data_IF_034329639667
#
_entry.id   IF_034329639667
#
_cell.length_a   1.000
_cell.length_b   1.000
_cell.length_c   1.000
_cell.angle_alpha   90.00
_cell.angle_beta   90.00
_cell.angle_gamma   90.00
#
_symmetry.space_group_name_H-M   'P 1'
#
loop_
_entity.id
_entity.type
_entity.pdbx_description
1 polymer ?
#
# COMPACT_ATOMS: atom_id res chain seq x y z
N UNK A 1 -77.86 -17.95 -33.34
CA UNK A 1 -77.21 -16.85 -34.79
C UNK A 1 -76.01 -17.80 -35.28
N UNK A 2 -75.91 -18.88 -35.90
CA UNK A 2 -76.05 -18.86 -37.15
C UNK A 2 -74.48 -18.71 -37.61
N UNK A 3 -73.67 -19.46 -38.30
CA UNK A 3 -73.30 -20.56 -39.09
C UNK A 3 -72.48 -20.84 -40.15
N UNK A 4 -72.08 -21.83 -40.27
CA UNK A 4 -72.12 -22.59 -40.91
C UNK A 4 -70.20 -21.86 -42.04
N UNK A 5 -69.60 -22.20 -42.71
CA UNK A 5 -69.51 -23.40 -44.02
C UNK A 5 -67.70 -23.39 -44.12
N UNK A 6 -68.00 -25.07 -43.87
CA UNK A 6 -67.80 -25.66 -45.19
C UNK A 6 -66.63 -25.61 -46.13
N UNK A 7 -65.64 -26.42 -46.28
CA UNK A 7 -64.67 -27.61 -46.73
C UNK A 7 -64.28 -27.59 -48.23
N UNK A 8 -63.14 -28.07 -48.50
CA UNK A 8 -63.29 -28.96 -49.74
C UNK A 8 -62.02 -30.13 -49.63
N UNK A 9 -62.63 -31.14 -49.57
CA UNK A 9 -61.88 -32.14 -49.66
C UNK A 9 -60.56 -32.73 -51.14
N UNK A 10 -59.44 -33.77 -50.80
CA UNK A 10 -59.23 -34.55 -51.65
C UNK A 10 -57.40 -34.87 -51.66
N UNK A 11 -57.20 -35.99 -50.77
CA UNK A 11 -57.28 -37.38 -51.57
C UNK A 11 -56.45 -37.48 -52.77
N UNK A 12 -55.11 -38.38 -52.93
CA UNK A 12 -54.58 -39.69 -52.24
C UNK A 12 -53.61 -40.15 -53.24
N UNK A 13 -52.48 -40.62 -53.14
CA UNK A 13 -51.50 -41.28 -53.53
C UNK A 13 -49.96 -41.53 -52.45
N UNK A 14 -49.68 -42.50 -51.88
CA UNK A 14 -49.10 -43.55 -52.08
C UNK A 14 -47.86 -43.71 -52.90
N UNK A 15 -46.44 -44.30 -52.64
CA UNK A 15 -46.51 -44.61 -51.67
C UNK A 15 -44.48 -45.56 -51.71
N UNK A 16 -43.77 -46.13 -51.73
CA UNK A 16 -43.22 -46.09 -50.09
C UNK A 16 -42.11 -46.99 -49.60
N UNK A 17 -41.62 -47.23 -48.35
CA UNK A 17 -40.45 -47.98 -47.57
C UNK A 17 -39.27 -46.96 -47.66
N UNK A 18 -37.98 -46.80 -46.55
CA UNK A 18 -37.81 -48.04 -45.97
C UNK A 18 -37.66 -47.91 -44.36
N UNK A 19 -37.73 -48.98 -43.77
CA UNK A 19 -37.04 -49.64 -42.61
C UNK A 19 -37.40 -48.60 -40.91
N UNK A 20 -38.15 -49.71 -40.28
CA UNK A 20 -37.36 -50.30 -39.01
C UNK A 20 -38.25 -49.42 -37.92
N UNK A 21 -39.25 -49.99 -37.24
CA UNK A 21 -39.85 -50.01 -36.00
C UNK A 21 -38.71 -50.24 -34.62
N UNK A 22 -38.22 -49.52 -33.98
CA UNK A 22 -37.87 -49.95 -32.52
C UNK A 22 -38.33 -49.23 -31.59
N UNK A 23 -39.40 -49.06 -30.68
CA UNK A 23 -39.81 -48.30 -29.22
C UNK A 23 -38.40 -48.84 -28.55
N UNK A 24 -37.90 -47.33 -27.95
CA UNK A 24 -37.23 -47.13 -26.39
C UNK A 24 -37.84 -46.39 -25.81
N UNK A 25 -38.10 -46.40 -24.73
CA UNK A 25 -38.89 -45.61 -23.64
C UNK A 25 -37.81 -43.98 -23.60
N UNK A 26 -38.31 -43.28 -23.58
CA UNK A 26 -37.87 -41.96 -23.33
C UNK A 26 -37.54 -41.82 -21.60
N UNK A 27 -36.28 -41.43 -21.58
CA UNK A 27 -35.13 -41.21 -20.62
C UNK A 27 -34.76 -39.23 -20.69
N UNK A 28 -35.63 -38.56 -20.14
CA UNK A 28 -35.57 -37.32 -19.76
C UNK A 28 -34.30 -37.27 -18.94
N UNK A 29 -33.22 -36.65 -19.62
CA UNK A 29 -31.81 -36.95 -18.97
C UNK A 29 -32.16 -35.31 -17.94
N UNK A 30 -31.93 -35.85 -16.53
CA UNK A 30 -32.01 -34.97 -15.36
C UNK A 30 -30.85 -33.90 -16.07
N UNK A 31 -30.48 -32.57 -16.48
CA UNK A 31 -29.32 -32.18 -16.00
C UNK A 31 -28.88 -31.50 -14.85
N UNK A 32 -28.72 -32.62 -13.86
CA UNK A 32 -27.91 -31.47 -12.72
C UNK A 32 -26.69 -30.93 -12.97
N UNK A 33 -26.78 -29.56 -13.49
CA UNK A 33 -25.95 -28.54 -13.34
C UNK A 33 -25.13 -28.65 -12.12
N UNK A 34 -24.51 -29.68 -11.91
CA UNK A 34 -23.34 -29.77 -10.55
C UNK A 34 -22.40 -28.51 -10.61
N UNK A 35 -22.71 -27.22 -9.93
CA UNK A 35 -21.72 -26.48 -9.62
C UNK A 35 -20.75 -26.81 -8.89
N UNK A 36 -19.86 -27.18 -9.90
CA UNK A 36 -18.62 -27.64 -9.17
C UNK A 36 -18.23 -26.12 -8.65
N UNK A 37 -18.25 -25.57 -7.20
CA UNK A 37 -17.64 -24.61 -7.11
C UNK A 37 -16.09 -25.00 -7.21
N UNK A 38 -15.63 -23.88 -7.80
CA UNK A 38 -14.08 -23.95 -8.17
C UNK A 38 -13.83 -23.28 -6.47
N UNK A 39 -12.97 -24.30 -6.08
CA UNK A 39 -12.57 -24.03 -4.88
C UNK A 39 -11.61 -23.38 -5.42
N UNK A 40 -11.14 -21.84 -4.61
CA UNK A 40 -10.20 -20.59 -5.02
C UNK A 40 -8.73 -21.83 -4.70
N UNK A 41 -8.56 -22.81 -5.95
CA UNK A 41 -7.08 -23.07 -5.51
C UNK A 41 -6.13 -22.01 -5.14
N UNK A 42 -5.40 -21.91 -3.89
CA UNK A 42 -4.90 -20.90 -3.23
C UNK A 42 -3.25 -21.28 -4.00
N UNK A 43 -3.32 -20.29 -4.99
CA UNK A 43 -1.30 -20.52 -5.65
C UNK A 43 -0.43 -21.21 -4.20
N UNK A 44 0.39 -21.74 -4.63
CA UNK A 44 1.30 -22.24 -3.54
C UNK A 44 1.77 -20.99 -3.07
N UNK A 45 1.90 -20.74 -2.03
CA UNK A 45 2.18 -19.60 -1.04
C UNK A 45 4.25 -19.54 -1.49
N UNK A 46 4.90 -20.36 -2.02
CA UNK A 46 6.33 -20.25 -2.68
C UNK A 46 6.16 -19.71 -3.36
N UNK A 47 5.61 -18.77 -4.52
CA UNK A 47 5.22 -18.33 -5.90
C UNK A 47 4.84 -16.72 -5.56
N UNK A 48 4.22 -16.57 -3.65
CA UNK A 48 3.90 -14.88 -3.39
C UNK A 48 5.24 -14.42 -2.78
N UNK A 49 5.14 -12.79 -3.67
CA UNK A 49 5.87 -12.03 -2.90
C UNK A 49 6.18 -11.70 -1.60
N UNK A 50 7.14 -11.71 -0.48
CA UNK A 50 6.81 -12.05 0.95
C UNK A 50 7.39 -10.65 1.49
N UNK A 51 6.78 -9.45 1.32
CA UNK A 51 7.31 -8.52 2.07
C UNK A 51 7.03 -7.91 3.86
N UNK A 52 8.03 -7.96 4.43
CA UNK A 52 8.64 -7.63 5.81
C UNK A 52 8.73 -6.23 6.14
N UNK A 53 7.68 -5.48 6.59
CA UNK A 53 8.31 -4.18 6.82
C UNK A 53 8.60 -3.66 8.12
N UNK A 54 9.81 -2.97 8.63
CA UNK A 54 10.43 -2.78 9.81
C UNK A 54 10.34 -1.11 10.07
N UNK A 55 9.30 -0.51 10.42
CA UNK A 55 9.33 1.14 10.38
C UNK A 55 8.33 1.69 11.16
N UNK A 56 7.47 2.10 10.73
CA UNK A 56 6.23 3.32 11.49
C UNK A 56 4.87 3.51 10.75
N UNK A 57 4.24 4.33 10.96
CA UNK A 57 3.25 4.48 10.33
C UNK A 57 2.96 5.14 8.86
N UNK A 58 4.49 5.97 8.58
CA UNK A 58 4.99 5.85 6.98
C UNK A 58 4.60 4.91 6.17
N UNK A 59 5.07 3.19 6.72
CA UNK A 59 4.97 2.07 6.01
C UNK A 59 3.44 1.54 6.07
N UNK A 60 2.87 2.08 7.17
CA UNK A 60 1.50 1.78 6.82
C UNK A 60 0.49 2.28 5.84
N UNK A 61 1.03 3.45 5.91
CA UNK A 61 0.60 4.34 4.70
C UNK A 61 0.92 3.57 3.39
N UNK A 62 1.84 3.37 3.12
CA UNK A 62 2.64 2.12 1.65
C UNK A 62 1.47 1.41 1.47
N UNK A 63 1.59 0.07 2.67
CA UNK A 63 0.87 -1.09 2.96
C UNK A 63 -0.15 -0.98 2.41
N UNK A 64 -0.99 0.10 3.05
CA UNK A 64 -2.92 0.64 3.19
C UNK A 64 -3.42 -0.36 1.84
N UNK A 65 -2.70 0.58 0.46
CA UNK A 65 -3.90 -0.01 -0.01
C UNK A 65 -2.73 -1.07 -1.65
N UNK A 66 -1.54 -1.42 -1.24
CA UNK A 66 -0.70 -2.65 -1.73
C UNK A 66 -1.29 -3.58 -2.08
N UNK A 67 -1.71 -4.46 -0.84
CA UNK A 67 -2.42 -5.82 -1.41
C UNK A 67 -3.67 -5.54 -2.31
N UNK A 68 -3.96 -4.33 -2.14
CA UNK A 68 -5.62 -4.48 -3.33
C UNK A 68 -5.01 -4.50 -4.65
N UNK A 69 -4.02 -3.61 -4.60
CA UNK A 69 -3.43 -2.83 -5.74
C UNK A 69 -2.57 -4.46 -6.50
N UNK A 70 -2.45 -5.31 -6.02
CA UNK A 70 -1.20 -6.81 -5.94
C UNK A 70 -2.31 -7.50 -6.62
N UNK A 71 -3.03 -7.64 -5.56
CA UNK A 71 -4.40 -8.73 -6.24
C UNK A 71 -5.04 -8.32 -7.23
N UNK A 72 -4.92 -7.03 -7.88
CA UNK A 72 -5.84 -6.47 -9.02
C UNK A 72 -4.68 -7.08 -10.40
N UNK A 73 -3.38 -6.34 -10.08
CA UNK A 73 -2.64 -6.92 -10.93
C UNK A 73 -2.23 -8.35 -11.37
N UNK A 74 -2.52 -9.22 -10.57
CA UNK A 74 -2.60 -11.02 -10.55
C UNK A 74 -1.58 -11.17 -9.93
N UNK A 75 -1.02 -10.39 -8.85
CA UNK A 75 0.24 -10.66 -7.94
C UNK A 75 -0.34 -11.19 -6.44
N UNK A 76 0.49 -12.32 -5.92
CA UNK A 76 0.47 -13.13 -4.49
C UNK A 76 1.12 -12.18 -3.89
N UNK A 77 0.68 -11.42 -2.16
CA UNK A 77 1.58 -10.73 -1.98
C UNK A 77 1.05 -11.32 -0.27
N UNK A 78 2.15 -11.69 0.38
CA UNK A 78 2.58 -11.67 1.72
C UNK A 78 2.80 -10.77 2.42
N UNK A 79 2.02 -9.81 2.89
CA UNK A 79 2.71 -8.33 3.53
C UNK A 79 2.88 -8.85 5.31
N UNK A 80 4.43 -8.44 5.97
CA UNK A 80 4.05 -8.52 7.28
C UNK A 80 4.40 -7.26 7.99
N UNK A 81 3.95 -6.50 8.96
CA UNK A 81 4.36 -5.29 9.57
C UNK A 81 4.98 -5.14 11.27
N UNK A 82 6.29 -5.47 10.72
CA UNK A 82 7.12 -4.90 12.19
C UNK A 82 7.05 -3.43 12.26
N UNK A 83 5.74 -2.76 12.01
CA UNK A 83 5.57 -1.33 12.65
C UNK A 83 5.19 -0.68 13.40
N UNK A 84 5.77 0.32 14.43
CA UNK A 84 5.71 1.25 15.56
C UNK A 84 4.71 2.77 15.28
N UNK A 85 3.88 3.24 15.45
CA UNK A 85 3.44 4.00 15.34
C UNK A 85 4.86 5.37 16.16
N UNK A 86 4.57 6.52 15.23
CA UNK A 86 6.51 6.96 15.43
C UNK A 86 7.21 7.00 15.88
N UNK A 87 8.03 5.64 15.31
CA UNK A 87 9.18 4.88 16.28
C UNK A 87 10.43 4.90 14.90
N UNK A 88 11.09 5.99 15.39
CA UNK A 88 12.85 5.64 14.64
C UNK A 88 13.71 4.57 14.88
N UNK A 89 14.41 4.19 13.49
CA UNK A 89 15.50 3.40 13.78
C UNK A 89 16.02 3.17 15.21
N UNK A 90 16.60 3.72 15.34
CA UNK A 90 17.20 4.19 17.25
C UNK A 90 15.87 3.54 17.75
N UNK A 91 14.95 3.70 18.23
CA UNK A 91 13.77 2.74 19.14
C UNK A 91 14.02 1.28 18.78
N UNK A 92 13.69 1.64 16.95
CA UNK A 92 13.89 -0.35 16.37
C UNK A 92 15.21 -1.21 17.08
N UNK A 93 16.17 -0.43 16.98
CA UNK A 93 17.65 -0.93 17.71
C UNK A 93 17.33 -1.30 19.13
N UNK A 94 17.13 -0.42 19.36
CA UNK A 94 16.71 -0.61 21.20
C UNK A 94 15.91 -1.43 21.74
N UNK A 95 14.75 -2.52 20.55
CA UNK A 95 13.73 -3.42 21.18
C UNK A 95 14.60 -4.50 20.64
N UNK A 96 15.40 -4.78 19.16
CA UNK A 96 16.71 -5.73 18.88
C UNK A 96 17.75 -5.78 19.94
N UNK A 97 18.40 -5.03 20.76
CA UNK A 97 19.25 -5.32 21.54
C UNK A 97 18.48 -5.86 22.75
N UNK A 98 17.48 -5.05 23.58
CA UNK A 98 16.58 -5.08 25.34
C UNK A 98 16.61 -7.20 24.67
N UNK A 99 16.40 -7.29 23.59
CA UNK A 99 16.08 -9.12 23.29
C UNK A 99 16.84 -9.92 23.31
N UNK A 100 18.45 -9.44 22.66
CA UNK A 100 19.31 -10.10 22.36
C UNK A 100 20.10 -10.28 23.94
N UNK A 101 19.88 -8.70 24.91
CA UNK A 101 20.22 -9.03 25.91
C UNK A 101 19.44 -9.82 26.70
N UNK A 102 18.31 -9.96 27.05
CA UNK A 102 17.36 -10.57 27.29
C UNK A 102 16.75 -11.10 26.83
N UNK A 103 16.07 -12.54 26.56
CA UNK A 103 14.93 -12.98 25.35
C UNK A 103 13.55 -12.88 26.23
N UNK A 104 13.38 -12.59 27.41
CA UNK A 104 12.37 -12.49 28.34
C UNK A 104 12.06 -11.12 28.49
N UNK A 105 12.70 -10.34 28.26
CA UNK A 105 12.27 -8.52 28.17
C UNK A 105 10.88 -7.95 27.39
N UNK A 106 10.19 -8.23 27.60
CA UNK A 106 8.54 -7.55 27.15
C UNK A 106 9.40 -6.32 26.35
N UNK A 107 9.96 -5.50 26.69
CA UNK A 107 10.77 -4.49 25.47
C UNK A 107 11.19 -4.82 24.57
N UNK A 108 11.41 -6.22 24.36
CA UNK A 108 12.26 -6.80 23.19
C UNK A 108 11.36 -7.21 22.41
N UNK A 109 9.76 -7.65 22.99
CA UNK A 109 8.78 -7.88 22.14
C UNK A 109 7.96 -6.93 21.47
N UNK A 110 7.85 -5.58 21.07
CA UNK A 110 7.06 -4.98 20.72
C UNK A 110 5.96 -4.94 19.68
N UNK A 111 6.30 -5.47 18.54
CA UNK A 111 5.75 -5.83 17.73
C UNK A 111 4.43 -6.84 17.84
N UNK A 112 2.75 -6.09 16.89
CA UNK A 112 1.99 -7.24 17.05
C UNK A 112 2.07 -8.37 16.12
N UNK A 113 2.45 -10.11 16.52
CA UNK A 113 2.62 -11.30 16.10
C UNK A 113 1.35 -10.85 15.12
N UNK A 114 1.92 -11.97 13.74
CA UNK A 114 1.48 -11.68 12.42
C UNK A 114 0.25 -13.16 12.91
N UNK A 115 -0.52 -12.88 11.94
CA UNK A 115 -1.88 -14.12 12.91
C UNK A 115 -0.87 -15.61 12.52
N UNK A 116 -0.09 -16.01 11.61
CA UNK A 116 0.40 -17.35 11.76
C UNK A 116 1.32 -17.08 12.78
N UNK A 117 1.89 -16.36 13.59
CA UNK A 117 2.71 -16.62 14.96
C UNK A 117 1.83 -16.29 16.01
N UNK A 118 0.96 -15.71 15.93
CA UNK A 118 0.14 -15.29 16.53
C UNK A 118 -0.61 -16.63 17.54
N UNK A 119 -0.66 -16.41 18.99
CA UNK A 119 -1.52 -16.98 19.99
C UNK A 119 -2.46 -16.95 20.98
N UNK A 120 -3.09 -17.20 21.69
CA UNK A 120 -3.95 -16.82 22.54
C UNK A 120 -3.37 -16.19 23.59
N UNK A 121 -2.22 -16.63 24.03
CA UNK A 121 -0.93 -15.96 25.30
C UNK A 121 -0.23 -15.57 24.79
N UNK A 122 0.05 -15.46 23.50
CA UNK A 122 1.74 -14.66 22.44
C UNK A 122 0.96 -13.70 21.35
N UNK A 123 0.19 -12.77 21.58
CA UNK A 123 0.19 -11.50 20.53
C UNK A 123 1.15 -10.75 20.81
N UNK A 124 2.29 -10.84 21.03
CA UNK A 124 3.61 -9.76 21.27
C UNK A 124 4.75 -10.58 20.54
N UNK A 125 5.87 -10.02 19.80
CA UNK A 125 6.84 -10.71 19.54
C UNK A 125 8.12 -9.54 18.88
N UNK A 126 9.37 -10.34 19.00
CA UNK A 126 10.76 -9.97 18.43
C UNK A 126 10.53 -9.87 17.22
N UNK A 127 11.27 -8.91 17.11
CA UNK A 127 11.93 -9.17 15.65
C UNK A 127 12.87 -9.62 14.95
N UNK A 128 13.37 -10.37 15.62
CA UNK A 128 14.35 -11.94 14.96
C UNK A 128 13.55 -13.03 14.56
N UNK A 129 12.09 -13.33 15.73
CA UNK A 129 11.23 -14.17 15.50
C UNK A 129 10.31 -13.73 14.31
N UNK A 130 10.08 -12.62 13.66
CA UNK A 130 9.19 -12.41 12.68
C UNK A 130 10.59 -12.31 10.88
N UNK A 131 11.58 -11.93 10.99
CA UNK A 131 12.53 -12.27 10.21
C UNK A 131 12.83 -13.71 10.11
N UNK A 132 13.13 -14.43 11.13
CA UNK A 132 13.18 -16.05 10.70
C UNK A 132 11.86 -16.95 10.41
N UNK A 133 10.88 -15.65 10.59
CA UNK A 133 9.28 -16.81 10.20
C UNK A 133 9.39 -17.20 8.42
N UNK A 134 9.61 -16.74 7.67
CA UNK A 134 9.30 -16.81 6.41
C UNK A 134 10.78 -16.79 5.66
N UNK A 135 10.87 -17.04 4.24
CA UNK A 135 11.92 -16.76 3.12
C UNK A 135 11.20 -15.17 2.96
N UNK A 136 11.51 -14.07 3.17
CA UNK A 136 11.30 -12.68 2.78
C UNK A 136 11.96 -12.95 0.98
N UNK A 137 11.35 -12.03 0.72
CA UNK A 137 12.22 -11.30 -0.61
C UNK A 137 12.42 -10.39 -0.68
N UNK A 138 11.55 -8.99 0.16
CA UNK A 138 11.94 -7.97 0.84
C UNK A 138 11.62 -7.56 2.21
N UNK A 139 13.08 -7.06 2.82
CA UNK A 139 12.64 -6.44 4.65
C UNK A 139 12.97 -4.49 4.20
N UNK A 140 11.83 -4.00 4.08
CA UNK A 140 11.70 -2.46 4.49
C UNK A 140 12.31 -1.72 5.86
N UNK A 141 13.08 -0.86 5.45
CA UNK A 141 13.51 -0.26 6.81
C UNK A 141 13.31 1.38 6.58
N UNK A 142 13.24 2.04 7.11
CA UNK A 142 12.95 3.70 6.81
C UNK A 142 13.52 4.56 8.34
N UNK A 143 13.53 5.62 8.38
CA UNK A 143 13.81 6.72 9.49
C UNK A 143 12.34 6.94 10.02
N UNK A 144 11.88 7.69 11.00
CA UNK A 144 10.82 8.65 11.64
C UNK A 144 10.90 9.89 10.64
N UNK A 145 9.75 10.34 10.50
CA UNK A 145 9.41 11.57 9.50
C UNK A 145 9.63 12.69 9.97
N UNK A 146 9.64 12.89 11.41
CA UNK A 146 10.33 14.55 12.27
C UNK A 146 11.96 14.11 11.92
N UNK A 147 13.25 13.29 11.46
CA UNK A 147 13.75 13.89 11.72
C UNK A 147 14.44 12.90 10.44
N UNK A 148 13.80 12.30 9.54
CA UNK A 148 14.05 11.53 8.17
C UNK A 148 14.65 12.81 7.47
N UNK A 149 14.97 13.98 7.39
CA UNK A 149 15.73 14.74 6.31
C UNK A 149 17.03 15.22 7.03
N UNK A 150 17.51 14.38 8.26
CA UNK A 150 18.56 14.76 8.89
C UNK A 150 19.57 13.38 9.04
N UNK A 151 20.33 13.48 8.53
CA UNK A 151 21.47 12.50 7.87
C UNK A 151 21.95 11.70 8.75
N UNK A 152 22.50 12.68 9.97
CA UNK A 152 23.17 12.37 11.65
C UNK A 152 22.28 11.31 12.49
N UNK A 153 20.79 11.21 11.91
CA UNK A 153 19.59 10.45 12.49
C UNK A 153 19.69 9.09 12.46
N UNK A 154 20.90 8.65 11.12
CA UNK A 154 20.68 7.60 10.70
C UNK A 154 21.31 6.41 11.27
N UNK A 155 22.91 7.20 11.38
CA UNK A 155 24.14 6.30 11.74
C UNK A 155 23.97 6.66 13.80
N UNK A 156 24.28 5.32 14.15
CA UNK A 156 24.78 4.12 13.70
C UNK A 156 23.44 2.68 13.84
N UNK A 157 22.71 3.53 13.76
CA UNK A 157 20.98 2.14 14.33
C UNK A 157 20.42 2.28 12.65
N UNK A 158 20.80 2.86 11.86
CA UNK A 158 20.49 1.97 10.16
C UNK A 158 21.17 0.59 9.88
N UNK A 159 22.84 0.85 10.49
CA UNK A 159 23.82 -0.07 10.34
C UNK A 159 23.44 -1.04 11.26
N UNK A 160 23.55 -0.87 11.92
CA UNK A 160 23.10 -2.05 13.01
C UNK A 160 21.66 -2.80 12.75
N UNK A 161 20.68 -1.70 12.24
CA UNK A 161 19.37 -2.83 11.86
C UNK A 161 20.02 -3.47 10.76
N UNK A 162 20.11 -3.19 9.65
CA UNK A 162 20.69 -3.48 8.36
C UNK A 162 21.35 -5.02 8.80
N UNK A 163 23.00 -4.81 9.58
CA UNK A 163 23.32 -6.20 9.56
C UNK A 163 22.58 -6.74 10.80
N UNK A 164 21.88 -6.86 11.12
CA UNK A 164 20.47 -7.24 12.18
C UNK A 164 19.72 -8.11 11.21
N UNK A 165 19.55 -7.65 10.35
CA UNK A 165 18.36 -8.12 8.95
C UNK A 165 19.47 -9.16 8.17
N UNK A 166 20.42 -8.71 7.64
CA UNK A 166 21.19 -9.72 6.68
C UNK A 166 21.55 -11.17 7.66
N UNK A 167 21.77 -11.35 8.56
CA UNK A 167 21.95 -12.25 9.71
C UNK A 167 20.63 -12.81 10.18
N UNK A 168 19.42 -12.46 10.45
CA UNK A 168 18.65 -13.04 10.74
C UNK A 168 17.34 -13.38 9.72
N UNK A 169 17.53 -13.08 8.14
CA UNK A 169 16.89 -13.16 6.98
C UNK A 169 17.89 -12.79 5.89
N UNK A 170 18.62 -14.15 5.43
CA UNK A 170 19.90 -13.46 4.57
C UNK A 170 19.73 -13.58 3.22
N UNK A 171 18.31 -14.00 2.48
CA UNK A 171 17.92 -14.14 1.42
C UNK A 171 16.93 -13.02 1.29
N UNK A 172 16.67 -12.05 2.25
CA UNK A 172 15.90 -10.41 1.85
C UNK A 172 17.01 -9.79 1.22
N UNK A 173 15.97 -9.41 0.17
CA UNK A 173 16.94 -7.74 0.01
C UNK A 173 16.31 -6.80 0.83
N UNK A 174 16.87 -5.93 0.62
CA UNK A 174 16.69 -4.65 1.88
C UNK A 174 16.33 -3.72 1.25
N UNK A 175 15.32 -3.71 1.46
CA UNK A 175 14.43 -2.08 0.51
C UNK A 175 14.55 -0.64 1.62
N UNK A 176 14.93 0.51 0.96
CA UNK A 176 15.15 1.69 1.51
C UNK A 176 13.25 2.49 1.68
N UNK A 177 12.63 2.38 2.30
CA UNK A 177 11.41 3.61 2.10
C UNK A 177 11.72 4.62 2.01
N UNK A 178 11.48 5.15 0.93
CA UNK A 178 11.77 6.54 1.32
C UNK A 178 10.76 7.55 1.27
N UNK A 179 11.01 8.46 2.49
CA UNK A 179 9.30 8.86 2.80
C UNK A 179 9.07 9.64 2.55
N UNK A 180 8.23 11.03 3.01
CA UNK A 180 8.04 12.52 2.18
C UNK A 180 8.25 13.39 3.27
N UNK A 181 8.15 14.17 2.45
CA UNK A 181 8.05 16.03 3.02
C UNK A 181 6.51 16.29 3.56
N UNK A 182 6.46 17.38 4.81
CA UNK A 182 5.06 17.24 5.63
C UNK A 182 4.62 17.98 4.21
N UNK A 183 3.42 18.47 4.68
CA UNK A 183 2.46 19.56 4.02
C UNK A 183 2.76 20.77 4.06
N UNK A 184 2.44 21.87 3.54
CA UNK A 184 3.64 23.13 3.78
C UNK A 184 2.64 24.20 5.15
N UNK A 185 1.58 23.47 5.54
CA UNK A 185 1.08 24.38 6.88
C UNK A 185 1.08 23.42 8.63
N UNK A 186 2.51 22.59 8.39
CA UNK A 186 2.70 21.99 9.15
C UNK A 186 3.16 22.78 10.05
N UNK A 187 3.42 22.51 11.21
CA UNK A 187 3.92 23.42 12.29
C UNK A 187 5.62 23.77 12.07
N UNK A 188 5.99 22.62 12.25
CA UNK A 188 7.01 22.60 11.76
C UNK A 188 7.97 23.78 11.32
N UNK A 189 7.53 24.40 9.72
CA UNK A 189 7.86 25.11 8.56
C UNK A 189 7.55 27.10 9.66
N UNK A 190 6.99 26.75 10.58
CA UNK A 190 6.17 28.27 10.71
C UNK A 190 7.10 29.22 11.49
N UNK A 191 8.52 28.92 12.13
CA UNK A 191 9.50 29.78 12.06
C UNK A 191 10.50 29.42 10.85
N UNK A 192 10.45 29.10 9.88
CA UNK A 192 10.82 29.45 8.09
C UNK A 192 12.24 29.00 7.98
N UNK A 193 12.72 28.32 9.18
CA UNK A 193 14.04 27.53 9.17
C UNK A 193 14.31 26.19 7.78
N UNK A 194 12.59 26.01 8.28
CA UNK A 194 12.54 24.54 7.52
C UNK A 194 11.04 24.89 6.48
N UNK A 195 11.30 24.27 5.18
CA UNK A 195 9.82 24.08 4.51
C UNK A 195 10.10 23.03 3.91
N UNK A 196 8.71 22.87 2.89
CA UNK A 196 8.20 21.76 2.28
C UNK A 196 9.33 21.10 1.46
N UNK A 197 9.90 22.10 0.99
CA UNK A 197 10.93 21.83 -0.45
C UNK A 197 12.57 21.40 0.06
N UNK A 198 12.92 22.08 1.39
CA UNK A 198 14.02 21.73 2.07
C UNK A 198 13.93 20.52 2.51
N UNK A 199 12.91 20.29 3.25
CA UNK A 199 12.33 19.02 4.08
C UNK A 199 12.97 17.66 3.13
N UNK A 200 12.06 17.93 1.78
CA UNK A 200 12.39 17.29 0.89
C UNK A 200 13.84 17.02 0.33
N UNK A 201 14.68 17.80 -0.14
CA UNK A 201 15.58 17.92 -0.11
C UNK A 201 16.22 17.09 0.91
N UNK A 202 16.68 17.25 1.72
CA UNK A 202 16.87 16.66 3.12
C UNK A 202 17.29 15.33 3.39
N UNK A 203 15.56 15.12 3.12
CA UNK A 203 15.07 13.54 3.11
C UNK A 203 15.93 12.67 1.64
N UNK A 204 15.28 13.15 0.61
CA UNK A 204 16.04 12.54 -0.51
C UNK A 204 17.31 12.42 -0.27
N UNK A 205 18.70 13.29 0.38
CA UNK A 205 19.77 13.55 0.65
C UNK A 205 20.30 12.33 1.35
N UNK A 206 19.24 12.47 2.56
CA UNK A 206 19.56 11.22 3.70
C UNK A 206 19.56 9.89 3.30
N UNK A 207 18.63 9.45 1.97
CA UNK A 207 18.42 8.33 1.96
C UNK A 207 18.94 7.74 0.54
N UNK A 208 19.76 9.11 -0.24
CA UNK A 208 20.34 8.41 -1.31
C UNK A 208 22.01 8.22 -0.46
N UNK A 209 22.10 8.68 0.24
CA UNK A 209 23.20 8.36 0.95
C UNK A 209 23.68 6.93 1.43
N UNK A 210 22.04 6.73 2.38
CA UNK A 210 22.29 5.28 3.16
C UNK A 210 21.90 4.68 1.93
N UNK A 211 21.31 4.87 1.15
CA UNK A 211 21.84 3.79 -0.13
C UNK A 211 22.75 3.34 -0.62
N UNK A 212 23.45 4.11 -1.23
CA UNK A 212 25.13 4.14 -1.43
C UNK A 212 26.08 3.61 -0.58
N UNK A 213 25.85 3.97 0.82
CA UNK A 213 26.85 2.94 1.62
C UNK A 213 26.37 1.59 2.61
N UNK A 214 25.52 1.27 1.84
CA UNK A 214 24.92 0.11 2.47
C UNK A 214 24.54 -1.03 1.10
N UNK A 215 24.84 -0.34 -0.50
CA UNK A 215 23.90 -0.72 -1.65
C UNK A 215 22.91 -0.84 -1.51
N UNK A 216 21.82 -0.28 -1.40
CA UNK A 216 20.50 -0.97 -1.34
C UNK A 216 19.60 -0.16 -1.89
N UNK A 217 19.01 -0.62 -2.74
CA UNK A 217 17.88 0.27 -3.34
C UNK A 217 17.07 0.74 -2.89
N UNK A 218 16.29 1.86 -3.49
CA UNK A 218 14.83 2.78 -2.75
C UNK A 218 14.23 2.42 -3.26
N UNK A 219 12.56 2.62 -2.25
CA UNK A 219 11.33 2.85 -3.36
C UNK A 219 10.93 4.02 -3.05
N UNK A 220 10.93 4.78 -4.30
CA UNK A 220 11.39 6.57 -4.03
C UNK A 220 9.79 7.26 -3.73
N UNK A 221 9.14 6.85 -2.96
CA UNK A 221 8.00 7.43 -2.36
C UNK A 221 7.84 8.99 -2.19
N UNK A 222 8.83 9.66 -1.54
CA UNK A 222 9.21 11.02 -1.50
C UNK A 222 9.25 11.77 -2.47
N UNK A 223 9.94 10.55 -3.37
CA UNK A 223 10.23 11.38 -4.97
C UNK A 223 8.64 11.89 -5.61
N UNK A 224 7.86 10.52 -5.76
CA UNK A 224 6.91 10.52 -5.76
C UNK A 224 5.44 11.14 -5.55
N UNK A 225 5.67 11.63 -4.09
CA UNK A 225 4.87 12.69 -3.44
C UNK A 225 5.29 13.85 -3.84
N UNK A 226 6.45 14.42 -4.24
CA UNK A 226 7.29 15.50 -4.69
C UNK A 226 6.93 16.03 -6.19
N UNK A 227 6.82 15.05 -7.29
CA UNK A 227 6.21 15.43 -8.47
C UNK A 227 4.71 15.28 -8.63
N UNK A 228 3.60 14.67 -7.86
CA UNK A 228 2.84 14.66 -8.20
C UNK A 228 2.14 16.39 -7.39
N UNK A 229 2.91 16.64 -6.13
CA UNK A 229 2.80 18.46 -6.02
C UNK A 229 2.79 19.31 -6.87
N UNK A 230 3.84 18.71 -8.07
CA UNK A 230 3.55 19.77 -9.44
C UNK A 230 2.28 19.16 -10.08
N UNK A 231 1.34 18.48 -10.17
CA UNK A 231 0.52 18.39 -10.97
C UNK A 231 -0.69 19.68 -10.60
N UNK A 232 -1.37 20.21 -11.79
CA UNK A 232 -2.37 21.26 -11.07
C UNK A 232 -3.35 20.46 -10.17
N UNK A 233 -3.98 19.12 -10.28
CA UNK A 233 -4.45 18.38 -9.46
C UNK A 233 -4.56 18.30 -8.04
N UNK A 234 -2.82 18.21 -7.86
CA UNK A 234 -2.75 18.18 -6.14
C UNK A 234 -1.47 19.46 -5.80
N UNK A 235 -2.14 20.65 -6.37
CA UNK A 235 -1.47 21.96 -6.12
C UNK A 235 -2.30 22.58 -4.66
N UNK A 236 -1.82 22.02 -3.72
CA UNK A 236 -2.44 22.46 -2.57
C UNK A 236 -2.02 24.05 -2.15
N UNK A 237 -3.12 25.20 -1.80
CA UNK A 237 -2.50 25.96 -1.55
C UNK A 237 -2.88 26.30 0.00
N UNK A 238 -2.02 27.11 1.09
CA UNK A 238 -1.45 27.36 2.36
C UNK A 238 -1.46 29.15 2.15
N UNK A 239 -2.01 30.39 3.15
CA UNK A 239 -3.54 29.44 3.70
C UNK A 239 -4.78 29.37 2.77
N UNK A 240 -5.90 29.21 3.07
CA UNK A 240 -7.58 29.09 2.59
C UNK A 240 -7.81 30.78 3.13
N UNK A 241 -8.06 31.63 2.40
CA UNK A 241 -8.21 32.94 2.24
C UNK A 241 -9.44 32.97 3.05
N UNK A 242 -10.54 32.17 2.80
CA UNK A 242 -12.07 31.91 2.86
C UNK A 242 -12.08 31.52 4.40
N UNK A 243 -11.14 30.93 5.36
CA UNK A 243 -11.42 30.29 6.13
C UNK A 243 -10.31 30.98 7.50
N UNK A 244 -11.34 31.04 8.51
CA UNK A 244 -10.93 31.66 9.90
C UNK A 244 -10.18 30.88 10.42
N UNK A 245 -8.71 30.66 10.83
CA UNK A 245 -8.09 29.63 11.46
C UNK A 245 -8.19 30.29 13.22
N UNK A 246 -8.49 31.43 13.57
CA UNK A 246 -7.96 31.85 14.70
C UNK A 246 -9.75 31.36 15.15
N UNK A 247 -10.49 31.51 14.35
CA UNK A 247 -12.01 30.91 15.12
C UNK A 247 -13.00 30.16 14.33
N UNK A 248 -12.36 29.12 13.90
CA UNK A 248 -12.49 27.94 13.00
C UNK A 248 -14.53 27.34 13.31
N UNK A 249 -15.22 27.57 12.00
CA UNK A 249 -16.78 27.18 12.63
C UNK A 249 -16.57 26.15 12.68
N UNK A 250 -18.41 25.45 13.63
CA UNK A 250 -17.46 24.06 13.88
C UNK A 250 -18.41 23.05 12.83
N UNK A 251 -17.01 22.05 12.90
CA UNK A 251 -17.44 21.28 11.43
C UNK A 251 -17.07 21.88 9.70
N UNK A 252 -16.36 23.10 9.58
CA UNK A 252 -15.64 23.85 8.75
C UNK A 252 -14.72 23.12 8.56
N UNK A 253 -14.05 23.37 7.53
CA UNK A 253 -12.72 23.10 6.93
C UNK A 253 -12.12 23.80 5.94
N UNK A 254 -10.50 24.15 6.12
CA UNK A 254 -10.31 24.66 5.05
C UNK A 254 -10.38 24.13 3.49
N UNK A 255 -10.05 24.49 2.71
CA UNK A 255 -10.34 23.88 1.17
C UNK A 255 -9.14 23.19 0.91
N UNK A 256 -8.58 21.94 1.16
CA UNK A 256 -7.88 20.87 0.92
C UNK A 256 -7.83 19.77 0.20
N UNK A 257 -8.74 20.21 -1.09
CA UNK A 257 -9.41 18.89 -1.35
C UNK A 257 -8.02 18.27 -2.71
N UNK A 258 -6.99 19.51 -2.92
CA UNK A 258 -6.02 19.39 -3.69
C UNK A 258 -4.53 18.52 -2.44
N UNK A 259 -4.75 18.46 -1.71
CA UNK A 259 -3.99 17.80 -1.19
C UNK A 259 -3.62 16.10 -1.25
N UNK A 260 -2.60 15.94 -1.03
CA UNK A 260 -2.38 14.54 -0.99
C UNK A 260 -2.17 13.85 0.94
N UNK A 261 -1.92 14.97 1.65
CA UNK A 261 -2.05 14.49 3.04
C UNK A 261 -3.22 14.60 3.52
N UNK A 262 -3.61 13.95 4.89
CA UNK A 262 -5.08 14.05 5.73
C UNK A 262 -5.49 15.59 5.72
N UNK A 263 -4.87 16.54 6.66
CA UNK A 263 -4.72 17.30 6.39
C UNK A 263 -5.59 18.00 7.86
N UNK A 264 -6.42 19.16 7.89
CA UNK A 264 -7.58 19.24 8.52
C UNK A 264 -8.31 18.14 8.89
N UNK A 265 -9.13 18.65 10.04
CA UNK A 265 -9.85 17.66 10.80
C UNK A 265 -10.63 17.80 12.14
N UNK A 266 -12.16 17.63 11.95
CA UNK A 266 -12.59 17.99 13.43
C UNK A 266 -12.59 16.68 14.14
N UNK A 267 -12.29 16.54 15.33
CA UNK A 267 -12.18 16.11 16.45
C UNK A 267 -13.01 16.43 17.73
N UNK A 268 -12.58 15.59 18.70
CA UNK A 268 -13.09 15.71 20.46
C UNK A 268 -11.86 16.10 20.84
N UNK A 269 -11.66 17.35 21.58
CA UNK A 269 -10.74 17.58 22.56
C UNK A 269 -10.92 16.44 23.30
N UNK A 270 -9.67 16.17 24.10
CA UNK A 270 -9.95 14.76 24.75
C UNK A 270 -9.87 14.95 26.41
N UNK A 271 -9.60 16.17 26.93
CA UNK A 271 -10.14 16.67 28.11
C UNK A 271 -11.58 17.23 28.04
N UNK A 272 -11.41 18.14 27.40
CA UNK A 272 -12.78 19.03 27.53
C UNK A 272 -14.06 18.43 26.83
N UNK A 273 -13.48 17.57 25.91
CA UNK A 273 -14.90 16.53 24.73
C UNK A 273 -15.15 17.71 23.48
N UNK A 274 -14.71 18.93 24.07
CA UNK A 274 -15.09 19.92 22.63
C UNK A 274 -14.85 19.68 21.64
N UNK A 275 -15.40 20.18 20.20
CA UNK A 275 -14.82 19.71 18.74
C UNK A 275 -13.40 21.00 18.84
N UNK A 276 -12.85 20.14 18.35
CA UNK A 276 -11.27 20.83 18.18
C UNK A 276 -10.56 20.48 16.73
N UNK A 277 -10.59 21.66 16.29
CA UNK A 277 -9.78 21.32 14.68
C UNK A 277 -8.41 21.05 15.03
N UNK A 278 -7.92 20.23 14.16
CA UNK A 278 -6.58 19.25 14.33
C UNK A 278 -6.11 19.02 12.87
N UNK A 279 -4.60 19.47 12.85
CA UNK A 279 -4.18 19.75 11.50
C UNK A 279 -3.01 17.73 11.73
N UNK A 280 -3.23 16.96 10.57
CA UNK A 280 -2.47 16.00 10.27
C UNK A 280 -1.68 15.99 8.93
N UNK A 281 -0.84 16.97 8.92
CA UNK A 281 0.10 17.04 7.44
C UNK A 281 1.49 16.49 7.40
N UNK A 282 1.48 15.20 7.89
CA UNK A 282 2.10 14.20 7.77
C UNK A 282 1.26 12.91 6.99
N UNK A 283 0.82 12.37 7.71
CA UNK A 283 0.23 11.55 6.80
C UNK A 283 -0.91 11.71 6.02
N UNK A 284 -0.94 10.14 4.90
CA UNK A 284 -1.17 10.27 3.61
C UNK A 284 -2.48 10.20 3.84
N UNK A 285 -3.39 10.91 2.92
CA UNK A 285 -4.94 10.65 2.53
C UNK A 285 -4.96 9.29 1.65
N UNK A 286 -6.11 9.21 0.88
CA UNK A 286 -6.79 7.91 0.41
C UNK A 286 -5.39 8.41 -1.04
N UNK A 287 -5.62 9.46 -1.81
CA UNK A 287 -4.51 9.79 -2.76
C UNK A 287 -3.21 9.86 -2.79
N UNK A 288 -2.56 9.92 -1.57
CA UNK A 288 -1.00 9.88 -1.10
C UNK A 288 -1.22 8.14 -1.22
N UNK A 289 -1.69 7.97 -0.14
CA UNK A 289 -1.84 6.23 -0.11
C UNK A 289 -1.77 5.42 -1.10
N UNK A 290 -2.44 5.92 -1.97
CA UNK A 290 -2.72 5.41 -3.67
C UNK A 290 -1.37 5.15 -4.38
N UNK A 291 -0.76 7.05 -4.46
CA UNK A 291 0.33 6.97 -4.98
C UNK A 291 1.63 6.07 -4.54
N UNK A 292 1.82 6.36 -2.94
CA UNK A 292 2.78 5.11 -2.46
C UNK A 292 2.71 3.73 -2.91
N UNK A 293 1.14 3.52 -2.99
CA UNK A 293 1.46 1.96 -3.23
C UNK A 293 1.52 1.58 -4.70
N UNK A 294 1.25 2.44 -5.67
CA UNK A 294 1.99 2.04 -7.23
C UNK A 294 3.23 2.21 -6.96
N UNK A 295 3.93 3.05 -6.54
CA UNK A 295 5.48 3.11 -6.79
C UNK A 295 6.26 1.56 -5.80
N UNK A 296 5.42 1.33 -4.89
CA UNK A 296 5.62 0.13 -4.05
C UNK A 296 5.38 -0.96 -4.87
N UNK A 297 4.27 -0.86 -5.49
CA UNK A 297 4.52 -2.41 -6.38
C UNK A 297 5.30 -2.38 -7.43
N UNK A 298 5.55 -1.29 -8.28
CA UNK A 298 6.75 -1.44 -9.33
C UNK A 298 7.88 -1.85 -9.47
N UNK A 299 8.16 -1.48 -7.80
CA UNK A 299 9.60 -2.00 -7.13
C UNK A 299 9.86 -3.26 -6.78
N UNK A 300 8.80 -3.64 -6.03
CA UNK A 300 8.59 -4.81 -5.68
C UNK A 300 8.30 -6.34 -6.42
N UNK A 301 7.14 -5.73 -7.40
CA UNK A 301 6.50 -6.80 -8.52
C UNK A 301 7.65 -6.43 -9.84
N UNK A 302 8.23 -5.52 -9.80
CA UNK A 302 9.17 -4.94 -11.07
C UNK A 302 8.08 -5.12 -12.38
N UNK A 303 6.58 -4.63 -12.60
CA UNK A 303 5.91 -4.73 -13.12
C UNK A 303 5.46 -3.16 -13.41
N UNK A 304 4.97 -2.72 -14.60
CA UNK A 304 4.07 -1.29 -14.50
C UNK A 304 2.97 -1.22 -13.96
N UNK A 305 2.77 -0.37 -13.06
CA UNK A 305 1.32 -0.18 -12.53
C UNK A 305 0.72 0.43 -13.62
N UNK A 306 0.62 1.29 -14.91
CA UNK A 306 -0.09 2.03 -15.63
C UNK A 306 -1.30 1.08 -15.75
N UNK A 307 -1.22 -0.10 -16.37
CA UNK A 307 -2.60 -0.68 -16.91
C UNK A 307 -3.27 -1.82 -15.58
N UNK A 308 -2.90 -1.73 -14.18
CA UNK A 308 -3.38 -1.86 -13.16
C UNK A 308 -4.91 -1.62 -13.43
N UNK A 309 -5.90 -2.86 -13.03
CA UNK A 309 -7.17 -1.63 -13.43
C UNK A 309 -7.60 -1.82 -11.66
N UNK A 310 -6.96 -1.71 -10.31
CA UNK A 310 -7.71 -1.17 -9.26
C UNK A 310 -7.73 0.40 -9.27
N UNK A 311 -9.10 0.78 -8.76
CA UNK A 311 -9.12 1.56 -8.35
C UNK A 311 -9.76 2.00 -6.99
N UNK A 312 -9.23 2.91 -6.00
CA UNK A 312 -9.99 2.83 -4.81
C UNK A 312 -11.06 3.71 -4.60
N UNK A 313 -12.06 2.66 -3.40
CA UNK A 313 -13.01 3.77 -3.35
C UNK A 313 -13.17 4.92 -2.97
N UNK A 314 -14.31 6.16 -3.49
CA UNK A 314 -13.87 7.58 -3.44
C UNK A 314 -12.64 8.30 -4.08
N UNK A 315 -11.66 7.23 -4.88
CA UNK A 315 -11.02 7.96 -5.87
C UNK A 315 -11.74 7.98 -7.64
N UNK A 316 -11.48 8.60 -8.37
CA UNK A 316 -12.11 8.81 -9.67
C UNK A 316 -10.94 7.78 -10.78
N UNK A 317 -11.36 7.59 -11.63
CA UNK A 317 -10.73 6.74 -12.88
C UNK A 317 -9.46 7.74 -13.36
N UNK A 318 -9.83 9.19 -12.96
CA UNK A 318 -9.22 9.54 -13.91
C UNK A 318 -8.14 10.38 -12.87
N UNK A 319 -7.97 10.32 -11.36
CA UNK A 319 -7.12 10.41 -10.44
C UNK A 319 -6.14 9.65 -10.59
N UNK A 320 -6.35 8.45 -10.27
CA UNK A 320 -5.96 6.90 -10.35
C UNK A 320 -5.34 7.29 -11.44
N UNK A 321 -5.41 7.02 -12.61
CA UNK A 321 -4.47 7.17 -14.08
C UNK A 321 -3.39 8.16 -14.13
N UNK A 322 -3.75 9.29 -13.50
CA UNK A 322 -2.82 10.55 -13.27
C UNK A 322 -1.65 10.04 -11.75
N UNK A 323 -2.30 9.36 -10.91
CA UNK A 323 -1.18 8.79 -9.87
C UNK A 323 -0.70 7.81 -10.30
N UNK A 324 -0.87 7.08 -10.93
CA UNK A 324 -0.07 5.91 -11.55
C UNK A 324 0.82 6.58 -12.20
N UNK A 325 0.65 7.19 -13.35
CA UNK A 325 1.78 8.14 -14.20
C UNK A 325 2.93 8.79 -13.22
N UNK A 326 2.23 9.83 -12.32
CA UNK A 326 3.10 9.67 -11.65
C UNK A 326 4.27 9.26 -10.91
N UNK A 327 3.98 7.79 -10.33
CA UNK A 327 4.20 6.81 -9.80
C UNK A 327 5.76 6.29 -10.71
N UNK A 328 5.10 5.85 -11.86
CA UNK A 328 5.77 5.48 -12.60
C UNK A 328 7.06 6.10 -13.46
N UNK A 329 6.71 7.21 -13.73
CA UNK A 329 7.79 8.00 -14.42
C UNK A 329 8.60 8.33 -13.27
N UNK A 330 8.53 8.16 -12.12
CA UNK A 330 9.36 8.41 -10.91
C UNK A 330 10.09 7.08 -10.52
N UNK A 331 9.74 6.00 -10.52
CA UNK A 331 10.10 4.58 -10.61
C UNK A 331 11.30 4.42 -11.62
N UNK A 332 11.04 4.66 -12.71
CA UNK A 332 11.32 4.63 -14.40
C UNK A 332 12.43 5.92 -14.20
N UNK A 333 12.27 7.34 -13.56
CA UNK A 333 13.55 7.68 -13.72
C UNK A 333 14.79 7.52 -12.39
N UNK A 334 14.08 6.76 -11.43
CA UNK A 334 14.94 5.94 -10.16
C UNK A 334 15.70 5.20 -10.77
N UNK A 335 15.21 4.30 -11.73
CA UNK A 335 15.97 3.01 -12.50
C UNK A 335 16.85 2.87 -13.11
N UNK A 336 16.86 4.11 -14.28
CA UNK A 336 17.44 5.00 -15.03
C UNK A 336 18.50 5.59 -14.56
N UNK A 337 18.35 6.57 -13.43
CA UNK A 337 19.67 6.51 -12.74
C UNK A 337 20.63 5.92 -11.58
N UNK A 338 19.89 4.78 -11.21
CA UNK A 338 20.47 3.79 -10.58
C UNK A 338 21.38 3.01 -12.02
N UNK A 339 20.51 2.86 -13.06
CA UNK A 339 21.70 2.54 -14.01
C UNK A 339 23.06 3.38 -14.27
N UNK A 340 22.95 4.02 -14.66
CA UNK A 340 23.70 4.96 -15.00
C UNK A 340 25.30 5.46 -13.96
N UNK A 341 24.72 5.25 -12.34
CA UNK A 341 25.15 4.87 -11.29
C UNK A 341 26.35 4.25 -11.34
N UNK A 342 26.27 3.22 -11.92
CA UNK A 342 26.90 1.07 -11.80
C UNK A 342 28.17 1.52 -12.51
N UNK A 343 29.26 1.46 -12.32
CA UNK A 343 30.61 2.23 -12.81
C UNK A 343 31.10 0.98 -14.28
#
# INVERSE_FOLDING_TARGET
MIAMISFFQNAVARAPRFLSRSLLLAMVPLLLSSRLGAADESKPEDLAVKVLTVGNSFADDACALLPALAKAGGKDLVLVRANLGGHSLAQHVGYLQAYEANADDPKGSPYAAPAYLATPDKKKINLKAILASKPWNFVTIQQVSNTSFKEESYEPFAGILIDYIRKNAPTAEILIQQTWAYREDHEMFKDGKLNQQTMYEGLKAAYDKLSQRYGLRIIPSGDAYQAARKLPRWTFTFPDPKFDYANPAPGALPEQKESLNIGWNWGKDKETKQPKLTLDAKHSNLYGRFLIACVWYEVIFNDSVLTNPFVPAGMSPEDAALLRQAAHEVVAARRAAEAAAKP
#
